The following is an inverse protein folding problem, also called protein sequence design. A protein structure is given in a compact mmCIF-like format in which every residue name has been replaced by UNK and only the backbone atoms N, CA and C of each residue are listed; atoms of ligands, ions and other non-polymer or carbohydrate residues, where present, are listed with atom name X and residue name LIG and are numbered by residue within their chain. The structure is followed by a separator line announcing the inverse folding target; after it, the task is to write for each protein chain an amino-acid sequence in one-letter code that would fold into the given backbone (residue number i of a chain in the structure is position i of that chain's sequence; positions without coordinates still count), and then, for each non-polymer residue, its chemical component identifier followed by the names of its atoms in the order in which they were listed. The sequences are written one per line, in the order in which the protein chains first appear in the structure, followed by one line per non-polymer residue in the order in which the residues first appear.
data_IF_643809504493
#
_entry.id   IF_643809504493
#
_cell.length_a   1.000
_cell.length_b   1.000
_cell.length_c   1.000
_cell.angle_alpha   90.00
_cell.angle_beta   90.00
_cell.angle_gamma   90.00
#
_symmetry.space_group_name_H-M   'P 1'
#
loop_
_entity.id
_entity.type
_entity.pdbx_description
1 polymer ?
#
# COMPACT_ATOMS: atom_id res chain seq x y z
N UNK A 1 3.00 24.42 36.21
CA UNK A 1 2.60 25.24 35.24
C UNK A 1 2.58 24.01 33.71
N UNK A 2 1.61 23.42 33.38
CA UNK A 2 1.98 22.59 32.28
C UNK A 2 1.74 23.61 31.11
N UNK A 3 2.47 24.47 30.37
CA UNK A 3 2.45 25.01 28.53
C UNK A 3 2.10 23.58 27.62
N UNK A 4 0.51 23.88 27.47
CA UNK A 4 0.01 23.45 26.51
C UNK A 4 0.57 24.13 24.98
N UNK A 5 1.69 22.89 24.52
CA UNK A 5 1.75 23.66 23.37
C UNK A 5 0.69 23.66 22.12
N UNK A 6 0.37 24.96 21.88
CA UNK A 6 -0.65 25.18 20.79
C UNK A 6 -0.64 24.64 18.99
N UNK A 7 -0.40 23.05 18.54
CA UNK A 7 -0.55 22.65 17.74
C UNK A 7 -1.26 23.12 16.74
N UNK A 8 -0.20 23.35 15.44
CA UNK A 8 -0.65 23.61 14.74
C UNK A 8 -1.89 23.74 13.65
N UNK A 9 -2.84 24.92 12.73
CA UNK A 9 -4.11 24.04 12.38
C UNK A 9 -3.84 23.36 11.83
N UNK A 10 -4.90 22.11 11.61
CA UNK A 10 -5.00 20.79 10.56
C UNK A 10 -5.86 21.80 9.42
N UNK A 11 -4.70 21.19 8.03
CA UNK A 11 -5.01 21.38 6.89
C UNK A 11 -4.62 20.43 6.29
N UNK A 12 -5.29 20.36 4.95
CA UNK A 12 -5.25 18.98 4.21
C UNK A 12 -4.51 18.10 3.96
N UNK A 13 -3.00 19.02 4.47
CA UNK A 13 -1.57 18.52 4.04
C UNK A 13 -0.79 18.07 5.56
N UNK A 14 -1.60 18.26 6.76
CA UNK A 14 -1.14 17.71 8.05
C UNK A 14 -2.50 17.41 8.72
N UNK A 15 -3.38 16.81 8.64
CA UNK A 15 -4.36 15.64 9.12
C UNK A 15 -3.58 14.69 10.10
N UNK A 16 -3.86 14.55 10.86
CA UNK A 16 -3.57 13.73 11.57
C UNK A 16 -4.22 12.11 10.89
N UNK A 17 -3.04 10.78 10.92
CA UNK A 17 -4.43 9.44 10.89
C UNK A 17 -4.88 9.35 11.80
N UNK A 18 -5.86 8.76 11.19
CA UNK A 18 -7.14 7.87 12.10
C UNK A 18 -6.55 6.45 12.58
N UNK A 19 -7.02 6.92 13.63
CA UNK A 19 -7.02 5.53 14.97
C UNK A 19 -7.55 4.05 13.96
N UNK A 20 -8.34 4.47 13.54
CA UNK A 20 -9.23 2.96 12.66
C UNK A 20 -8.29 2.81 11.13
N UNK A 21 -7.74 4.13 10.58
CA UNK A 21 -7.06 4.33 9.38
C UNK A 21 -5.78 2.87 10.17
N UNK A 22 -4.99 2.63 11.05
CA UNK A 22 -4.17 1.90 11.68
C UNK A 22 -4.75 0.82 11.71
N UNK A 23 -5.96 0.67 12.48
CA UNK A 23 -6.36 -0.59 12.57
C UNK A 23 -6.52 -1.55 11.74
N UNK A 24 -7.43 -0.95 10.74
CA UNK A 24 -7.76 -1.76 9.34
C UNK A 24 -6.09 -2.03 8.56
N UNK A 25 -5.70 -0.65 8.66
CA UNK A 25 -3.98 -1.22 7.84
C UNK A 25 -3.27 -2.60 8.47
N UNK A 26 -3.39 -2.80 9.94
CA UNK A 26 -2.76 -3.72 10.76
C UNK A 26 -3.72 -5.06 10.26
N UNK A 27 -5.09 -5.30 10.44
CA UNK A 27 -5.73 -5.98 9.79
C UNK A 27 -5.97 -6.63 8.33
N UNK A 28 -6.11 -6.15 7.55
CA UNK A 28 -6.26 -5.61 6.47
C UNK A 28 -4.69 -6.22 5.12
N UNK A 29 -4.01 -5.27 6.12
CA UNK A 29 -2.73 -5.11 5.09
C UNK A 29 -1.83 -5.56 5.22
N UNK A 30 -1.08 -5.23 6.73
CA UNK A 30 -0.29 -6.22 7.40
C UNK A 30 0.41 -7.15 7.18
N UNK A 31 1.33 -8.05 6.84
CA UNK A 31 2.17 -9.43 7.23
C UNK A 31 3.05 -9.80 7.89
N UNK A 32 2.81 -10.67 8.75
CA UNK A 32 3.64 -11.16 9.56
C UNK A 32 4.22 -9.77 10.90
N UNK A 33 5.55 -9.33 10.99
CA UNK A 33 5.47 -7.93 11.74
C UNK A 33 5.94 -6.65 11.76
N UNK A 34 4.84 -6.64 10.24
CA UNK A 34 4.56 -5.62 9.78
C UNK A 34 3.40 -4.59 10.95
N UNK A 35 3.97 -3.46 11.32
CA UNK A 35 3.15 -2.70 12.33
C UNK A 35 2.73 -1.24 11.82
N UNK A 36 3.24 -0.84 10.45
CA UNK A 36 3.21 0.35 9.92
C UNK A 36 2.90 0.95 9.13
N UNK A 37 2.14 1.81 8.13
CA UNK A 37 1.99 1.94 6.70
C UNK A 37 3.46 2.24 6.33
N UNK A 38 4.62 2.13 6.43
CA UNK A 38 5.76 2.69 5.92
C UNK A 38 6.60 0.93 5.84
N UNK A 39 6.64 0.17 6.45
CA UNK A 39 6.55 -1.14 6.43
C UNK A 39 6.37 -1.57 5.48
N UNK A 40 4.39 -1.69 5.32
CA UNK A 40 3.96 -2.16 4.21
C UNK A 40 4.15 -2.14 3.33
N UNK A 41 4.25 -0.40 2.86
CA UNK A 41 5.06 -0.03 1.37
C UNK A 41 6.15 -0.14 1.07
N UNK A 42 7.55 -0.71 2.70
CA UNK A 42 8.68 -1.14 1.91
C UNK A 42 8.44 -2.02 0.98
N UNK A 43 7.67 -2.98 1.51
CA UNK A 43 7.42 -4.79 1.44
C UNK A 43 6.45 -4.62 -0.21
N UNK A 44 5.81 -3.36 -0.69
CA UNK A 44 5.12 -3.50 -1.11
C UNK A 44 5.80 -3.18 -2.67
N UNK A 45 6.87 -1.86 -2.38
CA UNK A 45 7.75 -1.08 -3.44
C UNK A 45 8.64 -2.18 -3.76
N UNK A 46 9.31 -3.24 -2.91
CA UNK A 46 10.71 -4.19 -3.15
C UNK A 46 10.12 -5.11 -4.12
N UNK A 47 8.98 -5.68 -4.04
CA UNK A 47 7.75 -6.39 -4.71
C UNK A 47 7.64 -6.12 -6.36
N UNK A 48 7.36 -4.88 -6.54
CA UNK A 48 6.65 -3.82 -7.26
C UNK A 48 8.05 -3.97 -8.29
N UNK A 49 9.62 -3.49 -7.70
CA UNK A 49 11.10 -3.11 -8.18
C UNK A 49 10.85 -4.66 -8.98
N UNK A 50 10.81 -5.89 -8.60
CA UNK A 50 11.14 -7.30 -8.99
C UNK A 50 10.73 -7.48 -9.99
N UNK A 51 9.63 -6.70 -11.13
CA UNK A 51 8.96 -7.41 -12.37
C UNK A 51 10.48 -6.01 -13.38
N UNK A 52 11.30 -5.04 -12.55
CA UNK A 52 12.19 -4.69 -13.72
C UNK A 52 12.84 -5.10 -13.59
N UNK A 53 13.90 -5.21 -14.79
CA UNK A 53 15.85 -5.65 -14.95
C UNK A 53 16.59 -5.26 -13.42
N UNK A 54 17.08 -6.54 -13.20
CA UNK A 54 17.73 -6.76 -12.26
C UNK A 54 18.97 -4.95 -11.88
N UNK A 55 19.51 -4.70 -13.19
CA UNK A 55 20.46 -3.58 -12.59
C UNK A 55 19.41 -2.45 -12.23
N UNK A 56 18.12 -2.09 -12.38
CA UNK A 56 17.60 -1.27 -12.19
C UNK A 56 16.61 -1.42 -11.35
N UNK A 57 16.55 -2.52 -10.32
CA UNK A 57 15.85 -2.63 -8.85
C UNK A 57 15.72 -2.08 -7.99
N UNK A 58 16.98 -1.31 -7.42
CA UNK A 58 17.47 -0.72 -6.48
C UNK A 58 16.66 0.45 -6.60
N UNK A 59 16.93 1.37 -7.88
CA UNK A 59 16.53 2.64 -8.39
C UNK A 59 14.47 2.46 -8.09
N UNK A 60 14.28 1.44 -8.65
CA UNK A 60 12.86 0.92 -9.07
C UNK A 60 12.37 1.52 -7.69
N UNK A 61 12.71 0.62 -6.55
CA UNK A 61 12.33 0.03 -5.23
C UNK A 61 12.26 1.57 -4.74
N UNK A 62 13.46 2.57 -4.89
CA UNK A 62 13.43 3.48 -3.58
C UNK A 62 12.26 4.44 -4.56
N UNK A 63 11.95 4.79 -6.25
CA UNK A 63 10.78 5.37 -6.72
C UNK A 63 9.19 5.07 -6.60
N UNK A 64 9.36 3.85 -6.12
CA UNK A 64 8.05 3.19 -5.65
C UNK A 64 7.58 3.58 -3.97
N UNK A 65 8.70 3.03 -3.28
CA UNK A 65 8.81 3.40 -1.98
C UNK A 65 8.61 5.51 -1.85
N UNK A 66 8.91 5.69 -2.27
CA UNK A 66 8.81 7.43 -2.65
C UNK A 66 7.26 7.61 -2.61
N UNK A 67 6.73 7.13 -4.05
CA UNK A 67 5.40 7.08 -4.54
C UNK A 67 4.18 7.18 -3.32
N UNK A 68 4.31 5.59 -2.70
CA UNK A 68 3.85 5.22 -1.58
C UNK A 68 3.60 6.19 -0.62
N UNK A 69 4.77 6.69 -0.46
CA UNK A 69 4.75 7.71 0.57
C UNK A 69 4.81 9.00 0.27
N UNK A 70 4.36 9.38 -0.75
CA UNK A 70 3.61 10.69 -1.56
C UNK A 70 2.55 11.11 -1.81
N UNK A 71 1.52 9.36 -1.66
CA UNK A 71 0.16 8.99 -1.49
C UNK A 71 -0.34 8.56 -2.37
N UNK A 72 0.28 7.95 -3.12
CA UNK A 72 -0.09 6.76 -4.02
C UNK A 72 -0.05 5.71 -3.47
N UNK A 73 -1.53 5.43 -3.70
CA UNK A 73 -2.32 4.09 -2.86
C UNK A 73 -2.68 3.13 -3.93
N UNK A 74 -1.82 1.72 -3.75
CA UNK A 74 -2.46 0.36 -4.86
C UNK A 74 -3.66 -0.11 -4.69
N UNK A 75 -3.78 -1.01 -5.75
CA UNK A 75 -5.00 -1.70 -4.99
C UNK A 75 -5.09 -2.62 -4.43
N UNK A 76 -5.96 -2.77 -3.40
CA UNK A 76 -6.45 -3.63 -2.23
C UNK A 76 -5.37 -4.87 -2.19
N UNK A 77 -5.50 -5.56 -3.61
CA UNK A 77 -4.96 -6.89 -3.24
C UNK A 77 -3.08 -6.62 -3.61
N UNK A 78 -2.83 -5.54 -4.36
CA UNK A 78 -1.25 -5.53 -4.51
C UNK A 78 -1.26 -5.04 -2.94
N UNK A 79 -1.39 -4.14 -2.08
CA UNK A 79 -1.21 -3.52 -0.94
C UNK A 79 -1.44 -5.02 -0.52
N UNK A 80 -2.25 -5.73 -0.07
CA UNK A 80 -2.22 -7.50 0.95
C UNK A 80 -1.32 -7.87 0.90
N UNK A 81 -0.93 -8.10 -0.43
CA UNK A 81 -0.47 -9.43 -1.04
C UNK A 81 1.08 -9.59 -1.61
N UNK A 82 1.39 -8.59 -2.49
CA UNK A 82 2.44 -8.18 -3.29
C UNK A 82 3.66 -8.27 -2.30
N UNK A 83 4.78 -9.25 -2.56
CA UNK A 83 5.86 -9.54 -1.71
C UNK A 83 5.69 -10.52 -0.70
N UNK A 84 4.48 -11.16 -0.69
CA UNK A 84 4.53 -12.01 0.34
C UNK A 84 4.92 -13.45 -0.42
N UNK A 85 4.69 -14.68 0.28
CA UNK A 85 4.49 -16.50 0.11
C UNK A 85 3.09 -16.37 -0.23
N UNK A 86 2.29 -15.48 -0.02
CA UNK A 86 0.85 -16.30 -0.45
C UNK A 86 0.92 -16.60 -2.11
N UNK A 87 -0.14 -17.29 -2.27
CA UNK A 87 -0.04 -17.63 -3.95
C UNK A 87 -1.75 -16.95 -4.15
N UNK A 88 -1.57 -15.41 -4.27
CA UNK A 88 -2.34 -14.56 -4.42
C UNK A 88 -2.76 -14.20 -5.93
N UNK A 89 -3.99 -14.01 -6.73
CA UNK A 89 -3.44 -13.06 -8.06
C UNK A 89 -3.87 -11.77 -7.18
N UNK A 90 -2.61 -10.79 -7.79
CA UNK A 90 -3.09 -9.43 -7.43
C UNK A 90 -4.00 -8.35 -8.35
N UNK A 91 -4.50 -9.72 -9.29
CA UNK A 91 -5.45 -8.62 -10.09
C UNK A 91 -6.52 -8.88 -9.35
N UNK A 92 -7.85 -7.50 -9.37
CA UNK A 92 -8.84 -7.68 -8.97
C UNK A 92 -9.98 -7.61 -9.97
N UNK A 93 -9.68 -6.53 -11.16
CA UNK A 93 -10.84 -6.55 -11.80
C UNK A 93 -11.02 -7.49 -13.21
N UNK A 94 -12.01 -8.42 -13.96
CA UNK A 94 -11.69 -9.02 -14.63
C UNK A 94 -12.84 -8.94 -15.73
N UNK A 95 -12.43 -8.94 -16.74
CA UNK A 95 -13.74 -8.69 -18.04
C UNK A 95 -14.03 -10.14 -18.37
N UNK A 96 -15.28 -10.39 -18.32
CA UNK A 96 -16.03 -11.70 -18.88
C UNK A 96 -16.68 -11.38 -19.88
N UNK A 97 -16.42 -12.15 -21.18
CA UNK A 97 -17.78 -11.76 -22.23
C UNK A 97 -18.51 -12.76 -22.11
N UNK A 98 -19.63 -12.53 -22.26
CA UNK A 98 -21.06 -12.67 -22.60
C UNK A 98 -21.49 -13.01 -23.56
N UNK A 99 -21.76 -14.59 -24.08
CA UNK A 99 -22.20 -15.27 -25.05
C UNK A 99 -23.48 -15.03 -25.78
N UNK A 100 -24.02 -14.77 -26.64
CA UNK A 100 -25.87 -14.84 -27.20
C UNK A 100 -26.13 -16.19 -26.62
N UNK A 101 -26.26 -17.21 -26.06
CA UNK A 101 -26.67 -18.23 -25.96
C UNK A 101 -27.31 -18.66 -24.99
N UNK A 102 -28.87 -18.41 -25.00
CA UNK A 102 -30.05 -18.87 -24.16
C UNK A 102 -30.85 -19.41 -25.31
N UNK A 103 -30.88 -20.77 -24.99
CA UNK A 103 -32.17 -21.47 -26.36
C UNK A 103 -32.92 -22.25 -25.16
#
# INVERSE_FOLDING_TARGET
MHHAEKSAPHTLQNLPAQDISAEVLIEKYAKGDERSAEAVNLRVARALAQAEPAAHRALWEQRFAEALRAGFIPAGRIQSAAGTALSATLINCFVQPVGDSIS
#
